data_IF_899374495989
#
_entry.id   IF_899374495989
#
_cell.length_a   1.000
_cell.length_b   1.000
_cell.length_c   1.000
_cell.angle_alpha   90.00
_cell.angle_beta   90.00
_cell.angle_gamma   90.00
#
_symmetry.space_group_name_H-M   'P 1'
#
loop_
_entity.id
_entity.type
_entity.pdbx_description
1 polymer ?
#
# COMPACT_ATOMS: atom_id res chain seq x y z
N UNK A 1 -15.57 12.97 8.54
CA UNK A 1 -14.51 14.08 9.25
C UNK A 1 -13.67 12.42 9.68
N UNK A 2 -12.32 12.79 9.37
CA UNK A 2 -11.40 12.17 9.76
C UNK A 2 -10.78 12.30 10.56
N UNK A 3 -10.18 11.49 11.61
CA UNK A 3 -9.72 11.44 13.06
C UNK A 3 -8.15 12.20 12.44
N UNK A 4 -7.26 12.51 13.46
CA UNK A 4 -5.76 12.57 13.24
C UNK A 4 -5.33 11.86 12.50
N UNK A 5 -5.03 10.97 12.85
CA UNK A 5 -4.34 9.54 12.52
C UNK A 5 -4.69 9.18 10.95
N UNK A 6 -5.99 8.85 10.84
CA UNK A 6 -6.55 8.77 9.44
C UNK A 6 -6.49 9.69 8.34
N UNK A 7 -5.88 11.74 8.58
CA UNK A 7 -5.77 12.27 8.08
C UNK A 7 -4.11 12.07 7.94
N UNK A 8 -3.66 12.29 9.19
CA UNK A 8 -2.00 11.96 8.87
C UNK A 8 -1.81 10.62 8.14
N UNK A 9 -2.52 9.52 7.90
CA UNK A 9 -2.02 8.34 7.30
C UNK A 9 -2.56 8.90 5.56
N UNK A 10 -3.71 9.29 5.29
CA UNK A 10 -3.59 9.90 3.80
C UNK A 10 -2.49 10.90 3.55
N UNK A 11 -2.64 11.58 4.49
CA UNK A 11 -1.50 12.68 4.32
C UNK A 11 -0.10 12.18 3.85
N UNK A 12 0.02 11.40 4.12
CA UNK A 12 1.50 10.50 4.09
C UNK A 12 1.86 10.04 2.92
N UNK A 13 0.54 9.22 2.91
CA UNK A 13 0.60 8.42 1.16
C UNK A 13 0.48 9.53 0.12
N UNK A 14 -0.14 10.10 -0.02
CA UNK A 14 -0.21 11.67 -1.30
C UNK A 14 1.27 12.00 -0.96
N UNK A 15 1.88 12.69 0.10
CA UNK A 15 2.54 13.65 -0.06
C UNK A 15 4.17 12.63 -0.38
N UNK A 16 4.10 11.20 0.05
CA UNK A 16 4.97 10.59 -0.52
C UNK A 16 5.19 9.48 -1.91
N UNK A 17 3.84 9.45 -2.33
CA UNK A 17 3.40 9.00 -4.16
C UNK A 17 3.50 10.00 -4.71
N UNK A 18 3.39 11.47 -3.96
CA UNK A 18 3.73 12.83 -5.10
C UNK A 18 4.79 13.14 -5.50
N UNK A 19 5.77 12.42 -4.12
CA UNK A 19 7.69 12.78 -4.44
C UNK A 19 8.08 10.92 -5.00
N UNK A 20 7.45 10.10 -5.42
CA UNK A 20 8.19 9.20 -6.07
C UNK A 20 7.60 8.53 -7.20
N UNK A 21 6.34 8.56 -7.35
CA UNK A 21 5.89 8.01 -8.47
C UNK A 21 5.70 8.57 -9.86
N UNK A 22 5.66 10.13 -9.62
CA UNK A 22 5.56 11.51 -10.62
C UNK A 22 4.03 11.19 -11.24
N UNK A 23 3.38 10.60 -10.47
CA UNK A 23 2.17 10.44 -10.69
C UNK A 23 1.18 10.36 -9.85
N UNK A 24 0.36 11.12 -9.88
CA UNK A 24 -0.97 11.40 -9.35
C UNK A 24 -1.19 10.63 -8.43
N UNK A 25 -0.92 10.54 -6.68
CA UNK A 25 -0.88 9.73 -6.19
C UNK A 25 -2.55 9.10 -5.90
N UNK A 26 -3.29 10.42 -5.63
CA UNK A 26 -5.05 9.85 -5.60
C UNK A 26 -5.60 8.79 -6.81
N UNK A 27 -5.68 9.40 -8.17
CA UNK A 27 -6.10 8.36 -9.30
C UNK A 27 -5.43 7.24 -8.73
N UNK A 28 -3.80 7.17 -8.57
CA UNK A 28 -3.41 5.50 -8.37
C UNK A 28 -3.84 4.53 -7.36
N UNK A 29 -3.97 5.15 -6.12
CA UNK A 29 -4.61 4.62 -5.45
C UNK A 29 -6.27 4.49 -5.22
N UNK A 30 -6.80 4.99 -6.23
CA UNK A 30 -8.31 4.97 -6.89
C UNK A 30 -8.17 3.22 -7.47
N UNK A 31 -7.41 3.63 -8.85
CA UNK A 31 -7.13 2.25 -9.75
C UNK A 31 -6.12 0.98 -9.47
N UNK A 32 -5.36 1.23 -8.74
CA UNK A 32 -4.30 0.12 -8.59
C UNK A 32 -4.27 -0.21 -7.19
N UNK A 33 -4.29 0.98 -6.25
CA UNK A 33 -3.85 0.36 -5.08
C UNK A 33 -2.68 0.17 -4.18
N UNK A 34 -2.62 0.03 -2.92
CA UNK A 34 -1.22 -0.59 -2.79
C UNK A 34 -1.59 -1.86 -1.69
N UNK A 35 -0.78 -2.20 -1.36
CA UNK A 35 -0.74 -3.32 -0.46
C UNK A 35 -0.43 -2.85 1.03
N UNK A 36 -1.02 -3.25 2.05
CA UNK A 36 -1.33 -2.77 3.49
C UNK A 36 0.33 -3.30 3.80
N UNK A 37 1.33 -3.69 3.46
CA UNK A 37 2.07 -3.92 4.16
C UNK A 37 2.93 -2.69 3.21
N UNK A 38 2.93 -2.16 2.16
CA UNK A 38 3.39 -0.84 1.69
C UNK A 38 2.97 0.07 2.48
N UNK A 39 1.59 0.34 3.20
CA UNK A 39 1.21 1.16 3.16
C UNK A 39 1.88 1.62 4.98
N UNK A 40 1.95 0.29 5.47
CA UNK A 40 2.55 0.16 6.88
C UNK A 40 4.38 0.87 6.60
N UNK A 41 5.26 0.32 5.64
CA UNK A 41 6.36 0.68 5.19
C UNK A 41 6.45 2.19 5.22
N UNK A 42 5.32 3.06 4.02
CA UNK A 42 5.25 4.67 4.09
C UNK A 42 5.28 5.45 5.07
N UNK A 43 4.15 4.98 6.21
CA UNK A 43 3.55 5.72 7.00
C UNK A 43 4.51 5.34 8.32
N UNK A 44 4.81 4.08 8.71
CA UNK A 44 6.32 3.96 9.70
C UNK A 44 5.12 3.80 11.07
N UNK A 45 3.53 3.89 10.42
CA UNK A 45 2.87 3.40 11.80
C UNK A 45 2.44 1.64 12.29
N UNK A 46 2.37 1.44 13.15
CA UNK A 46 2.46 -0.07 13.50
C UNK A 46 0.94 -0.48 13.63
N UNK A 47 -0.27 1.00 13.51
CA UNK A 47 -1.64 0.91 13.56
C UNK A 47 -2.39 1.10 12.82
N UNK A 48 -1.74 0.42 11.55
CA UNK A 48 -2.59 0.75 10.12
C UNK A 48 -3.61 0.08 9.88
N UNK A 49 -3.74 -1.03 10.50
CA UNK A 49 -4.96 -1.92 10.95
C UNK A 49 -6.16 -1.06 11.39
N UNK A 50 -5.79 -0.89 12.36
CA UNK A 50 -6.45 0.35 13.54
C UNK A 50 -7.73 1.84 12.57
N UNK A 51 -6.72 2.54 11.42
CA UNK A 51 -6.26 2.92 10.56
C UNK A 51 -7.66 2.30 9.88
N UNK A 52 -7.03 2.12 8.86
CA UNK A 52 -7.98 1.28 7.52
C UNK A 52 -9.49 1.11 8.03
N UNK A 53 -9.44 0.24 9.38
CA UNK A 53 -10.74 -0.22 9.54
C UNK A 53 -11.74 1.47 9.85
N UNK A 54 -11.20 2.03 10.58
CA UNK A 54 -11.59 3.77 10.41
C UNK A 54 -12.43 4.13 9.38
N UNK A 55 -11.13 4.20 8.26
CA UNK A 55 -11.69 4.52 6.98
C UNK A 55 -12.54 3.71 6.10
N UNK A 56 -12.69 2.42 6.24
CA UNK A 56 -13.03 1.20 5.70
C UNK A 56 -14.58 1.33 6.50
N UNK A 57 -14.71 1.80 7.53
CA UNK A 57 -16.53 2.14 8.28
C UNK A 57 -16.76 3.37 7.73
N UNK A 58 -15.79 4.76 7.32
CA UNK A 58 -16.63 5.48 6.48
C UNK A 58 -16.55 5.73 5.05
N UNK A 59 -16.87 4.04 4.68
CA UNK A 59 -16.45 4.23 2.99
C UNK A 59 -15.48 4.60 2.02
N UNK A 60 -14.06 5.18 2.68
CA UNK A 60 -13.47 6.37 2.17
C UNK A 60 -12.44 4.78 1.76
N UNK A 61 -11.98 3.94 2.00
CA UNK A 61 -11.39 2.69 1.25
C UNK A 61 -11.82 1.72 1.39
N UNK A 62 -11.47 0.59 -0.14
CA UNK A 62 -11.74 -0.59 0.62
C UNK A 62 -10.53 -1.48 0.30
N UNK A 63 -10.92 -2.76 0.61
CA UNK A 63 -9.70 -4.19 0.81
C UNK A 63 -9.94 -4.84 0.28
N UNK A 64 -9.37 -5.46 -1.10
CA UNK A 64 -9.11 -6.18 -2.03
C UNK A 64 -8.33 -7.23 -1.86
N UNK A 65 -8.86 -8.54 -1.50
CA UNK A 65 -7.51 -9.83 -1.27
C UNK A 65 -7.58 -10.04 -2.79
N UNK A 66 -5.93 -9.92 -3.06
CA UNK A 66 -5.28 -10.40 -4.42
C UNK A 66 -3.82 -11.35 -3.97
N UNK A 67 -3.82 -12.49 -5.09
CA UNK A 67 -3.47 -13.60 -5.27
C UNK A 67 -1.79 -12.73 -5.79
N UNK A 68 -0.72 -12.78 -5.45
CA UNK A 68 0.74 -12.56 -6.02
C UNK A 68 1.28 -13.47 -6.29
N UNK A 69 2.08 -13.60 -7.10
CA UNK A 69 2.93 -14.68 -7.77
C UNK A 69 4.57 -13.99 -7.57
N UNK A 70 5.06 -13.55 -6.01
CA UNK A 70 6.19 -13.22 -6.06
C UNK A 70 7.85 -13.99 -5.90
N UNK A 71 8.52 -13.21 -6.45
CA UNK A 71 9.99 -14.36 -6.41
C UNK A 71 10.52 -14.34 -5.47
N UNK A 72 11.43 -15.28 -4.50
CA UNK A 72 11.90 -15.47 -3.56
C UNK A 72 13.32 -16.24 -3.83
N UNK A 73 14.13 -15.82 -3.06
CA UNK A 73 15.37 -16.46 -3.09
C UNK A 73 15.54 -16.85 -1.78
N UNK A 74 15.65 -18.31 -1.23
CA UNK A 74 15.90 -19.34 -0.54
C UNK A 74 17.02 -19.08 0.24
N UNK A 75 18.36 -17.75 0.17
CA UNK A 75 19.31 -17.85 0.57
C UNK A 75 19.48 -16.21 1.60
N UNK A 76 19.74 -16.17 2.77
CA UNK A 76 20.57 -15.09 3.32
C UNK A 76 21.97 -15.35 2.62
N UNK A 77 22.11 -14.52 1.26
CA UNK A 77 23.42 -14.11 0.85
C UNK A 77 24.20 -12.81 1.57
N UNK A 78 24.97 -12.92 2.05
CA UNK A 78 25.50 -11.93 3.37
C UNK A 78 26.56 -10.75 1.86
N UNK A 79 25.67 -11.00 0.27
CA UNK A 79 26.16 -9.87 -0.61
C UNK A 79 25.57 -10.11 -1.98
N UNK A 80 25.41 -9.06 -2.91
CA UNK A 80 24.91 -8.22 -3.97
C UNK A 80 24.62 -9.93 -4.85
N UNK A 81 23.34 -10.37 -4.96
CA UNK A 81 22.51 -11.54 -5.36
C UNK A 81 22.25 -11.27 -6.86
N UNK A 82 23.36 -11.52 -7.41
CA UNK A 82 23.83 -11.22 -9.32
C UNK A 82 22.29 -12.82 -9.15
N UNK A 83 21.75 -12.32 -10.29
CA UNK A 83 20.45 -13.05 -10.32
C UNK A 83 20.55 -14.72 -10.95
N UNK A 84 20.51 -15.39 -10.22
CA UNK A 84 20.35 -16.72 -10.26
C UNK A 84 19.65 -17.33 -10.36
N UNK A 85 18.99 -17.71 -11.68
CA UNK A 85 17.77 -18.23 -11.94
C UNK A 85 18.16 -19.78 -11.79
N UNK A 86 18.54 -19.99 -11.05
CA UNK A 86 18.79 -21.77 -10.19
C UNK A 86 18.30 -22.00 -9.19
N UNK A 87 17.95 -20.75 -8.54
CA UNK A 87 18.19 -21.07 -7.30
C UNK A 87 16.40 -19.73 -6.72
N UNK A 88 16.07 -19.51 -7.80
CA UNK A 88 14.88 -18.57 -8.55
C UNK A 88 13.62 -19.52 -8.01
N UNK A 89 12.73 -19.29 -6.74
CA UNK A 89 11.53 -20.27 -6.81
C UNK A 89 10.68 -18.42 -6.29
N UNK A 90 9.56 -19.10 -6.85
CA UNK A 90 8.28 -18.43 -7.24
C UNK A 90 6.95 -18.89 -6.00
N UNK A 91 6.59 -17.81 -4.94
CA UNK A 91 5.61 -18.29 -4.19
C UNK A 91 4.46 -17.66 -4.60
N UNK A 92 3.24 -18.21 -4.31
CA UNK A 92 2.00 -17.39 -4.76
C UNK A 92 1.23 -16.86 -2.77
N UNK A 93 1.69 -15.67 -2.50
CA UNK A 93 1.24 -15.28 -1.47
C UNK A 93 -0.48 -14.33 -1.32
N UNK A 94 -0.96 -14.92 -0.56
CA UNK A 94 -2.49 -13.47 -0.57
C UNK A 94 -2.33 -11.68 0.22
N UNK A 95 -2.44 -11.10 -0.32
CA UNK A 95 -2.24 -9.93 -0.02
C UNK A 95 -3.36 -8.95 0.10
N UNK A 96 -3.61 -8.18 0.74
CA UNK A 96 -4.70 -7.33 0.68
C UNK A 96 -4.48 -5.62 0.63
N UNK A 97 -4.75 -5.61 -0.78
CA UNK A 97 -4.45 -4.09 -1.50
C UNK A 97 -6.10 -3.45 -0.85
N UNK A 98 -5.07 -2.24 -0.48
CA UNK A 98 -5.93 -1.20 -0.18
C UNK A 98 -6.10 0.32 -1.49
N UNK A 99 -7.30 0.47 -1.63
CA UNK A 99 -7.80 1.55 -2.64
C UNK A 99 -8.75 2.48 -1.58
N UNK A 100 -8.16 3.67 -2.24
CA UNK A 100 -9.32 4.88 -2.22
C UNK A 100 -10.37 4.66 -2.91
N UNK A 101 -11.51 5.07 -2.16
CA UNK A 101 -12.66 5.79 -3.44
C UNK A 101 -12.79 6.54 -3.76
N UNK A 102 -13.44 6.94 -4.52
CA UNK A 102 -13.68 8.08 -5.47
C UNK A 102 -14.53 9.46 -4.41
N UNK A 103 -14.95 8.98 -3.24
CA UNK A 103 -15.53 10.27 -1.99
C UNK A 103 -13.92 10.03 -1.37
N UNK A 104 -13.13 9.67 -0.82
CA UNK A 104 -11.65 10.16 -0.31
C UNK A 104 -11.09 10.85 -1.37
N UNK A 105 -10.92 10.50 -2.73
CA UNK A 105 -10.24 11.46 -3.23
C UNK A 105 -11.49 12.60 -3.47
N UNK A 106 -11.94 12.97 -3.78
CA UNK A 106 -13.40 14.13 -3.66
C UNK A 106 -12.87 15.01 -2.69
N UNK A 107 -12.62 14.61 -1.29
CA UNK A 107 -12.16 15.23 0.14
C UNK A 107 -11.13 15.80 -0.13
N UNK A 108 -10.08 15.29 -1.10
CA UNK A 108 -8.62 16.08 -1.26
C UNK A 108 -8.04 16.73 -2.39
N UNK A 109 -9.43 16.81 -3.31
CA UNK A 109 -9.48 17.61 -4.53
C UNK A 109 -10.03 18.87 -4.39
N UNK A 110 -10.95 19.00 -3.19
CA UNK A 110 -11.46 20.44 -2.63
C UNK A 110 -10.79 20.90 -2.11
#
# INVERSE_FOLDING_TARGET
MLSPAEQDFVDSIVEIGDRVLDQDTLPFMVEEGLPVENLTAITGDDDVDEVLEGLKQKELVHIEPRKETIRYTDTQSDGFDLANWGHTRFKTVDRRYVHFTERLRALYEE
#
